data_IF_780737789049
#
_entry.id   IF_780737789049
#
_cell.length_a   1.000
_cell.length_b   1.000
_cell.length_c   1.000
_cell.angle_alpha   90.00
_cell.angle_beta   90.00
_cell.angle_gamma   90.00
#
_symmetry.space_group_name_H-M   'P 1'
#
loop_
_entity.id
_entity.type
_entity.pdbx_description
1 polymer ?
#
# COMPACT_ATOMS: atom_id res chain seq x y z
N UNK A 1 26.78 -20.92 -3.11
CA UNK A 1 24.84 -21.50 -3.53
C UNK A 1 24.74 -20.33 -4.25
N UNK A 2 23.71 -21.05 -4.98
CA UNK A 2 23.21 -20.43 -5.77
C UNK A 2 22.84 -18.61 -5.81
N UNK A 3 22.11 -18.73 -4.87
CA UNK A 3 21.79 -17.47 -3.65
C UNK A 3 22.83 -16.50 -3.52
N UNK A 4 23.89 -16.61 -3.48
CA UNK A 4 24.98 -15.55 -3.42
C UNK A 4 25.82 -15.29 -4.55
N UNK A 5 26.12 -16.70 -5.80
CA UNK A 5 26.07 -16.40 -7.07
C UNK A 5 25.07 -15.39 -7.15
N UNK A 6 23.90 -14.88 -7.44
CA UNK A 6 22.80 -14.22 -8.02
C UNK A 6 23.14 -12.89 -7.15
N UNK A 7 23.28 -12.68 -5.69
CA UNK A 7 23.29 -11.75 -5.23
C UNK A 7 24.63 -10.80 -5.38
N UNK A 8 25.47 -11.60 -6.18
CA UNK A 8 26.92 -11.13 -5.92
C UNK A 8 27.05 -10.45 -7.74
N UNK A 9 26.27 -10.72 -8.53
CA UNK A 9 25.72 -10.29 -10.07
C UNK A 9 25.51 -9.15 -9.66
N UNK A 10 26.79 -7.98 -10.58
CA UNK A 10 26.55 -6.56 -10.91
C UNK A 10 24.95 -6.30 -11.41
N UNK A 11 24.36 -6.66 -12.09
CA UNK A 11 23.05 -6.18 -12.85
C UNK A 11 21.82 -6.35 -11.71
N UNK A 12 22.14 -7.69 -11.04
CA UNK A 12 21.52 -7.81 -9.81
C UNK A 12 21.87 -6.94 -8.53
N UNK A 13 22.75 -6.61 -8.09
CA UNK A 13 23.04 -5.85 -6.75
C UNK A 13 22.62 -3.96 -7.34
N UNK A 14 22.80 -3.95 -9.03
CA UNK A 14 22.20 -2.78 -9.33
C UNK A 14 20.79 -2.58 -9.59
N UNK A 15 20.17 -3.48 -9.44
CA UNK A 15 18.68 -3.92 -9.36
C UNK A 15 18.18 -3.41 -7.87
N UNK A 16 18.92 -4.46 -6.87
CA UNK A 16 18.06 -4.66 -5.49
C UNK A 16 18.51 -3.05 -5.23
N UNK A 17 19.57 -2.48 -5.38
CA UNK A 17 20.29 -0.98 -5.08
C UNK A 17 18.76 -0.24 -5.24
N UNK A 18 18.47 -0.11 -6.07
CA UNK A 18 16.59 0.78 -6.67
C UNK A 18 15.82 0.16 -5.70
N UNK A 19 15.27 -0.72 -5.19
CA UNK A 19 14.87 -1.38 -4.02
C UNK A 19 14.63 -0.91 -2.81
N UNK A 20 13.63 -1.03 -1.52
CA UNK A 20 13.73 -0.63 -0.68
C UNK A 20 14.07 -1.90 0.14
N UNK A 21 15.12 -2.57 -0.17
CA UNK A 21 15.83 -3.67 1.22
C UNK A 21 17.03 -3.21 1.96
N UNK A 22 17.05 -4.13 2.96
CA UNK A 22 18.42 -4.40 3.52
C UNK A 22 19.89 -4.43 2.71
N UNK A 23 20.65 -3.43 2.95
CA UNK A 23 21.48 -3.52 2.27
C UNK A 23 22.86 -4.39 2.60
N UNK A 24 22.67 -5.48 3.41
CA UNK A 24 23.18 -6.57 3.97
C UNK A 24 22.98 -7.84 3.24
N UNK A 25 24.24 -8.30 2.42
CA UNK A 25 23.99 -9.81 1.85
C UNK A 25 23.55 -10.66 3.12
N UNK A 26 23.70 -10.86 3.93
CA UNK A 26 23.56 -11.78 5.04
C UNK A 26 21.73 -11.87 5.27
N UNK A 27 21.52 -10.49 5.27
CA UNK A 27 20.17 -9.96 5.40
C UNK A 27 19.19 -10.68 4.41
N UNK A 28 19.88 -10.04 3.04
CA UNK A 28 19.15 -10.86 1.52
C UNK A 28 19.15 -12.18 1.47
N UNK A 29 20.27 -12.61 2.29
CA UNK A 29 19.76 -14.04 1.83
C UNK A 29 18.60 -15.06 2.91
N UNK A 30 18.94 -13.95 3.79
CA UNK A 30 17.72 -14.62 4.83
C UNK A 30 16.48 -13.88 4.62
N UNK A 31 16.19 -12.71 3.87
CA UNK A 31 15.15 -12.37 3.17
C UNK A 31 14.36 -13.49 1.82
N UNK A 32 15.14 -13.66 1.03
CA UNK A 32 14.85 -14.13 -0.06
C UNK A 32 14.97 -15.86 0.77
N UNK A 33 15.20 -16.24 1.59
CA UNK A 33 14.54 -17.93 1.89
C UNK A 33 14.99 -19.12 0.84
N UNK A 34 16.26 -18.71 -0.12
CA UNK A 34 16.35 -19.28 -1.39
C UNK A 34 15.96 -19.10 -2.25
N UNK A 35 14.83 -18.47 -2.69
CA UNK A 35 13.92 -17.92 -3.24
C UNK A 35 14.25 -15.87 -3.85
N UNK A 36 15.19 -15.87 -5.17
CA UNK A 36 15.11 -14.56 -5.53
C UNK A 36 13.92 -13.81 -5.36
N UNK A 37 12.64 -14.30 -6.07
CA UNK A 37 11.72 -13.46 -6.59
C UNK A 37 10.64 -13.03 -5.05
N UNK A 38 10.98 -13.73 -3.54
CA UNK A 38 10.76 -12.81 -2.45
C UNK A 38 10.93 -11.43 -2.34
N UNK A 39 12.52 -10.98 -2.80
CA UNK A 39 13.20 -10.03 -2.44
C UNK A 39 12.00 -9.15 -3.33
N UNK A 40 11.39 -9.11 -4.13
CA UNK A 40 10.96 -8.46 -5.16
C UNK A 40 9.40 -7.93 -4.81
N UNK A 41 8.88 -8.99 -4.47
CA UNK A 41 7.68 -9.14 -3.97
C UNK A 41 7.58 -8.36 -2.93
N UNK A 42 8.78 -9.03 -2.17
CA UNK A 42 8.27 -7.70 -0.66
C UNK A 42 8.95 -6.31 -0.82
N UNK A 43 9.55 -5.80 -1.25
CA UNK A 43 9.29 -4.68 -1.60
C UNK A 43 8.58 -3.97 -2.20
N UNK A 44 7.77 -4.83 -3.09
CA UNK A 44 6.40 -4.23 -4.03
C UNK A 44 5.27 -4.22 -2.77
N UNK A 45 5.45 -5.25 -1.74
CA UNK A 45 4.65 -5.22 -0.53
C UNK A 45 4.59 -4.08 0.40
N UNK A 46 6.28 -3.62 0.58
CA UNK A 46 6.22 -2.83 1.58
C UNK A 46 5.86 -1.28 0.89
N UNK A 47 6.42 -1.48 -0.14
CA UNK A 47 5.63 0.38 -1.09
C UNK A 47 4.41 -0.07 -1.36
N UNK A 48 3.55 -0.60 -1.53
CA UNK A 48 1.95 -0.83 -1.67
C UNK A 48 1.33 -0.35 -0.17
N UNK A 49 2.22 -0.98 0.74
CA UNK A 49 1.68 -0.50 2.62
C UNK A 49 2.00 0.84 3.19
N UNK A 50 3.10 1.53 2.38
CA UNK A 50 3.70 2.55 2.73
C UNK A 50 2.42 3.72 1.52
N UNK A 51 2.17 3.49 0.03
CA UNK A 51 1.30 3.97 -0.15
C UNK A 51 0.11 3.89 0.22
N UNK A 52 -0.49 2.67 0.67
CA UNK A 52 -1.93 2.91 1.43
C UNK A 52 -1.78 3.67 2.65
N UNK A 53 -0.50 3.49 3.49
CA UNK A 53 -0.68 4.67 4.90
C UNK A 53 -0.41 6.12 4.56
N UNK A 54 0.06 6.82 3.20
CA UNK A 54 -0.03 7.98 2.85
C UNK A 54 -1.62 8.49 2.88
N UNK A 55 -2.20 7.46 1.83
CA UNK A 55 -3.52 7.44 1.24
C UNK A 55 -4.76 7.63 2.81
N UNK A 56 -4.87 6.62 3.82
CA UNK A 56 -5.45 6.53 5.05
C UNK A 56 -5.53 8.18 5.70
N UNK A 57 -3.72 8.29 5.90
CA UNK A 57 -2.96 9.39 6.79
C UNK A 57 -3.79 10.80 5.97
N UNK A 58 -3.65 11.06 4.70
CA UNK A 58 -4.36 11.86 4.52
C UNK A 58 -6.16 11.98 4.22
N UNK A 59 -6.95 11.02 4.31
CA UNK A 59 -7.93 11.16 4.43
C UNK A 59 -8.59 11.27 5.69
N UNK A 60 -7.60 10.91 6.42
CA UNK A 60 -8.13 11.20 8.30
C UNK A 60 -7.41 12.63 8.84
N UNK A 61 -6.88 12.89 8.25
CA UNK A 61 -5.82 14.58 8.23
C UNK A 61 -7.13 15.70 8.01
N UNK A 62 -6.76 16.63 8.53
CA UNK A 62 -7.89 17.83 8.56
C UNK A 62 -6.97 18.54 7.07
N UNK A 63 -6.24 18.80 6.51
CA UNK A 63 -5.79 19.25 5.34
C UNK A 63 -6.26 18.62 3.74
N UNK A 64 -7.23 19.67 3.57
CA UNK A 64 -7.42 19.53 1.88
C UNK A 64 -6.81 19.35 0.87
N UNK A 65 -5.56 20.06 0.93
CA UNK A 65 -4.93 20.33 0.40
C UNK A 65 -3.95 18.92 0.29
N UNK A 66 -3.18 18.78 0.77
CA UNK A 66 -2.67 17.34 1.29
C UNK A 66 -3.60 15.43 0.60
N UNK A 67 -4.84 15.67 0.72
CA UNK A 67 -5.84 14.82 0.28
C UNK A 67 -5.39 15.02 -1.16
N UNK A 68 -5.74 16.54 -1.87
CA UNK A 68 -5.76 16.58 -3.44
C UNK A 68 -4.66 16.11 -3.81
N UNK A 69 -3.26 16.73 -3.15
CA UNK A 69 -2.16 16.01 -3.80
C UNK A 69 -1.82 14.62 -3.79
N UNK A 70 -2.85 13.42 -2.67
CA UNK A 70 -2.63 12.49 -2.53
C UNK A 70 -3.28 11.61 -3.84
N UNK A 71 -4.31 12.39 -4.25
CA UNK A 71 -5.35 11.41 -5.54
C UNK A 71 -4.02 12.31 -6.76
N UNK A 72 -3.59 13.26 -6.82
CA UNK A 72 -2.78 13.55 -8.00
C UNK A 72 -1.96 12.78 -8.40
N UNK A 73 -1.01 12.13 -7.36
CA UNK A 73 -0.06 11.23 -7.35
C UNK A 73 -0.27 10.27 -7.68
N UNK A 74 -1.60 10.04 -8.30
CA UNK A 74 -1.78 8.53 -8.19
C UNK A 74 -1.41 7.65 -9.38
N UNK A 75 -1.76 8.80 -10.52
CA UNK A 75 -1.97 8.08 -12.02
C UNK A 75 -0.57 8.40 -12.73
N UNK A 76 1.03 8.17 -12.06
CA UNK A 76 2.01 8.18 -13.36
C UNK A 76 2.07 7.13 -14.04
N UNK A 77 2.80 6.79 -15.39
CA UNK A 77 2.90 5.91 -15.92
C UNK A 77 3.08 4.73 -15.61
N UNK A 78 2.38 3.50 -15.32
CA UNK A 78 2.85 1.92 -15.14
C UNK A 78 1.82 2.21 -13.86
N UNK A 79 1.42 2.93 -13.13
CA UNK A 79 0.76 2.57 -11.66
C UNK A 79 -0.34 2.11 -11.33
N UNK A 80 -0.66 1.57 -12.43
CA UNK A 80 -2.19 0.73 -12.46
C UNK A 80 -1.85 -0.19 -11.65
N UNK A 81 -0.77 -1.59 -11.53
CA UNK A 81 -0.43 -2.39 -10.48
C UNK A 81 0.06 -1.61 -9.13
N UNK A 82 0.78 -0.81 -9.04
CA UNK A 82 0.96 -0.50 -7.40
C UNK A 82 -0.28 0.50 -6.97
N UNK A 83 -1.18 0.53 -7.78
CA UNK A 83 -2.36 1.31 -7.10
C UNK A 83 -3.44 0.30 -6.84
N UNK A 84 -3.39 -0.98 -7.84
CA UNK A 84 -4.33 -2.16 -6.89
C UNK A 84 -3.57 -2.53 -6.23
N UNK A 85 -2.24 -2.87 -5.70
CA UNK A 85 -1.66 -2.91 -4.75
C UNK A 85 -1.96 -2.58 -3.39
N UNK A 86 -1.86 -1.08 -3.61
CA UNK A 86 -2.15 0.12 -2.51
C UNK A 86 -3.43 -0.07 -2.16
N UNK A 87 -4.73 -0.87 -3.21
CA UNK A 87 -5.98 -0.51 -2.50
C UNK A 87 -6.17 -2.08 -1.75
N UNK A 88 -5.31 -3.22 -2.08
CA UNK A 88 -5.37 -4.40 -0.99
C UNK A 88 -4.32 -3.80 0.03
N UNK A 89 -3.89 -3.11 0.17
CA UNK A 89 -2.75 -2.92 1.08
C UNK A 89 -3.96 -1.90 2.27
N UNK A 90 -4.50 -1.21 1.56
CA UNK A 90 -5.48 -0.54 2.64
C UNK A 90 -6.71 -1.21 3.70
N UNK A 91 -7.05 -2.40 2.45
CA UNK A 91 -7.90 -2.96 2.67
C UNK A 91 -7.40 -4.07 4.15
N UNK A 92 -6.17 -4.28 3.99
CA UNK A 92 -5.07 -5.10 5.44
C UNK A 92 -5.40 -3.72 6.92
N UNK A 93 -4.75 -2.66 5.94
CA UNK A 93 -4.85 -1.39 7.60
C UNK A 93 -6.15 -1.04 7.96
N UNK A 94 -7.19 -1.07 7.49
CA UNK A 94 -8.58 -0.99 7.85
C UNK A 94 -9.08 -2.51 8.57
N UNK A 95 -9.07 -3.63 8.33
CA UNK A 95 -9.13 -4.75 8.99
C UNK A 95 -8.34 -4.27 10.33
N UNK A 96 -6.95 -4.07 10.44
CA UNK A 96 -6.50 -4.37 11.72
C UNK A 96 -6.99 -3.51 12.62
N UNK A 97 -7.25 -1.65 12.13
CA UNK A 97 -7.77 -0.82 12.53
C UNK A 97 -9.39 -1.02 13.45
N UNK A 98 -9.76 -2.22 12.40
CA UNK A 98 -11.21 -2.88 13.24
C UNK A 98 -11.13 -3.44 14.09
N UNK A 99 -9.94 -4.27 14.29
CA UNK A 99 -9.44 -5.77 15.03
C UNK A 99 -8.87 -4.24 16.66
N UNK A 100 -7.99 -3.13 16.68
CA UNK A 100 -7.64 -2.65 17.29
C UNK A 100 -8.59 -1.91 17.86
N UNK A 101 -9.96 -1.35 17.23
CA UNK A 101 -10.84 -0.39 17.68
C UNK A 101 -11.78 -1.32 18.36
N UNK A 102 -12.11 -3.04 18.26
CA UNK A 102 -12.79 -4.15 19.35
C UNK A 102 -12.16 -4.48 20.14
N UNK A 103 -10.79 -4.36 20.26
CA UNK A 103 -10.15 -4.78 21.50
C UNK A 103 -9.76 -4.07 22.72
N UNK A 104 -10.51 -2.67 22.29
CA UNK A 104 -10.59 -1.56 23.03
C UNK A 104 -12.31 -1.01 23.16
N UNK A 105 -12.94 -1.93 23.04
CA UNK A 105 -14.60 -1.65 22.87
C UNK A 105 -14.98 -0.40 22.62
N UNK A 106 -14.58 0.02 21.27
CA UNK A 106 -14.54 1.29 20.49
C UNK A 106 -15.38 0.51 19.13
N UNK A 107 -16.42 0.83 19.78
CA UNK A 107 -17.74 0.32 18.40
C UNK A 107 -17.35 1.69 17.74
N UNK A 108 -17.76 2.41 17.79
CA UNK A 108 -17.53 3.71 16.72
C UNK A 108 -16.25 3.70 16.04
N UNK A 109 -15.25 3.55 16.14
CA UNK A 109 -14.38 3.42 15.30
C UNK A 109 -14.24 2.19 14.47
N UNK A 110 -14.65 0.91 15.21
CA UNK A 110 -14.81 -0.41 14.48
C UNK A 110 -15.89 -0.10 13.23
N UNK A 111 -16.96 0.31 13.46
CA UNK A 111 -17.48 0.93 12.55
C UNK A 111 -17.34 1.59 11.80
N UNK A 112 -16.67 3.03 11.70
CA UNK A 112 -16.07 3.37 10.48
C UNK A 112 -14.70 2.96 9.57
N UNK A 113 -13.92 2.26 10.50
CA UNK A 113 -13.09 1.68 10.15
C UNK A 113 -13.55 0.66 8.81
N UNK A 114 -14.98 -0.05 8.91
CA UNK A 114 -15.19 -0.97 8.52
C UNK A 114 -15.85 -1.11 7.16
N UNK A 115 -16.74 0.65 7.71
CA UNK A 115 -17.56 1.54 5.81
C UNK A 115 -16.03 2.23 5.74
N UNK A 116 -15.21 2.91 5.73
CA UNK A 116 -13.74 2.63 5.25
C UNK A 116 -13.12 1.59 4.49
N UNK A 117 -13.45 0.11 4.74
CA UNK A 117 -12.78 -0.82 4.23
C UNK A 117 -14.09 -0.99 3.06
N UNK A 118 -15.41 -1.20 2.73
CA UNK A 118 -16.11 -1.33 2.04
C UNK A 118 -16.04 -0.21 0.67
N UNK A 119 -15.61 1.18 0.91
CA UNK A 119 -15.09 2.15 0.53
C UNK A 119 -14.00 2.28 -0.92
N UNK A 120 -13.17 0.98 0.01
CA UNK A 120 -11.92 0.84 -0.85
C UNK A 120 -12.45 -0.10 -1.70
N UNK A 121 -12.90 -1.83 -1.21
CA UNK A 121 -13.49 -2.46 -2.36
C UNK A 121 -14.48 -1.88 -3.36
N UNK A 122 -15.05 -0.87 -3.22
CA UNK A 122 -15.90 -0.64 -4.28
C UNK A 122 -14.87 0.63 -5.33
N UNK A 123 -13.79 1.00 -4.38
CA UNK A 123 -12.66 1.64 -5.43
C UNK A 123 -11.71 0.42 -6.10
N UNK A 124 -11.61 -0.59 -5.85
CA UNK A 124 -10.78 -1.83 -6.51
C UNK A 124 -12.02 -2.19 -7.59
N UNK A 125 -13.36 -1.99 -7.62
CA UNK A 125 -13.99 -2.03 -8.70
C UNK A 125 -14.06 -1.44 -9.59
N UNK A 126 -14.05 -0.43 -9.37
CA UNK A 126 -14.23 1.24 -10.25
C UNK A 126 -12.53 1.26 -10.55
N UNK A 127 -11.60 0.54 -10.28
CA UNK A 127 -10.26 0.10 -10.75
C UNK A 127 -9.91 -0.53 -11.62
N UNK A 128 -10.75 -1.98 -11.19
CA UNK A 128 -10.51 -2.44 -12.84
C UNK A 128 -11.26 -1.80 -14.20
N UNK A 129 -12.30 -1.38 -14.02
CA UNK A 129 -13.24 -0.87 -14.69
C UNK A 129 -12.36 0.25 -15.77
N UNK A 130 -10.97 0.57 -15.87
CA UNK A 130 -10.28 1.17 -16.44
C UNK A 130 -10.21 2.83 -16.42
N UNK A 131 -11.07 3.22 -14.74
CA UNK A 131 -10.99 4.74 -14.35
C UNK A 131 -9.45 4.79 -14.01
N UNK A 132 -9.39 6.22 -14.06
CA UNK A 132 -8.28 6.84 -13.93
C UNK A 132 -8.13 6.69 -12.63
N UNK A 133 -6.74 6.24 -11.77
CA UNK A 133 -6.53 6.11 -10.17
C UNK A 133 -6.69 7.47 -9.91
N UNK A 134 -6.33 8.56 -10.21
CA UNK A 134 -6.48 10.41 -9.84
C UNK A 134 -7.89 10.69 -9.12
N UNK A 135 -8.46 10.01 -10.52
CA UNK A 135 -10.61 9.97 -10.06
C UNK A 135 -10.75 9.19 -8.86
N UNK A 136 -10.13 7.76 -9.18
CA UNK A 136 -10.42 6.47 -8.10
C UNK A 136 -10.21 6.99 -6.43
N UNK A 137 -9.15 7.69 -7.00
CA UNK A 137 -8.47 7.70 -5.19
C UNK A 137 -9.03 9.23 -5.02
N UNK A 138 -9.68 9.99 -5.63
CA UNK A 138 -10.28 11.85 -4.89
C UNK A 138 -11.33 11.29 -4.30
N UNK A 139 -12.23 10.15 -4.95
CA UNK A 139 -13.71 9.58 -4.87
C UNK A 139 -13.44 8.79 -3.58
N UNK A 140 -12.28 8.36 -3.64
CA UNK A 140 -12.17 7.10 -2.25
C UNK A 140 -11.44 8.31 -1.30
N UNK A 141 -10.89 9.08 -0.97
CA UNK A 141 -10.32 10.23 -0.36
C UNK A 141 -11.85 10.99 0.67
N UNK A 142 -12.40 10.99 -0.27
CA UNK A 142 -14.11 11.77 0.40
C UNK A 142 -14.63 10.38 1.49
N UNK A 143 -14.55 9.32 1.02
CA UNK A 143 -15.58 8.57 1.46
C UNK A 143 -14.77 8.03 2.95
N UNK A 144 -13.48 7.65 2.72
CA UNK A 144 -12.76 7.52 4.01
C UNK A 144 -12.77 8.37 4.78
N UNK A 145 -12.80 10.24 4.43
CA UNK A 145 -12.84 11.06 5.50
C UNK A 145 -14.19 11.25 5.92
N UNK A 146 -15.32 10.89 5.15
CA UNK A 146 -16.65 10.51 5.92
C UNK A 146 -16.99 9.18 7.05
N UNK A 147 -16.15 8.06 6.63
CA UNK A 147 -16.00 7.03 7.36
C UNK A 147 -15.70 6.98 8.98
N UNK A 148 -14.33 8.03 8.68
CA UNK A 148 -13.30 7.94 9.96
C UNK A 148 -13.17 9.12 11.13
N UNK A 149 -14.40 9.99 10.66
CA UNK A 149 -14.65 10.78 11.54
C UNK A 149 -15.87 10.81 11.88
#
# INVERSE_FOLDING_TARGET
GEMRGFLADEAVRARLATLSLPAGVDDLLRLADGAPGSLLARSAMDDALARARRILDAAAGPDRAERLRAAFVQGTSGARGAFSDALNALTLLLHQRVQAALARDDTGAALGASRAAEAVERAKESAQGNASPQLVTFTLLRELEAALR
#
